data_IF_273984780310
#
_entry.id   IF_273984780310
#
_cell.length_a   1.000
_cell.length_b   1.000
_cell.length_c   1.000
_cell.angle_alpha   90.00
_cell.angle_beta   90.00
_cell.angle_gamma   90.00
#
_symmetry.space_group_name_H-M   'P 1'
#
loop_
_entity.id
_entity.type
_entity.pdbx_description
1 polymer ?
#
# COMPACT_ATOMS: atom_id res chain seq x y z
N UNK A 1 -47.08 17.86 15.46
CA UNK A 1 -46.69 19.04 15.24
C UNK A 1 -45.44 19.11 16.01
N UNK A 2 -43.95 19.53 15.84
CA UNK A 2 -43.56 19.56 17.01
C UNK A 2 -43.16 20.87 18.08
N UNK A 3 -43.57 20.90 19.02
CA UNK A 3 -43.69 22.08 19.77
C UNK A 3 -42.30 23.39 19.53
N UNK A 4 -42.34 24.14 19.51
CA UNK A 4 -41.02 24.79 19.78
C UNK A 4 -41.03 25.67 21.36
N UNK A 5 -40.07 24.85 21.94
CA UNK A 5 -40.06 25.45 22.92
C UNK A 5 -39.10 26.78 23.44
N UNK A 6 -39.63 27.34 24.27
CA UNK A 6 -38.64 28.68 24.72
C UNK A 6 -36.89 28.65 24.23
N UNK A 7 -36.07 27.76 24.28
CA UNK A 7 -34.58 27.60 24.17
C UNK A 7 -34.27 27.89 22.80
N UNK A 8 -35.70 27.66 21.67
CA UNK A 8 -35.52 27.53 20.31
C UNK A 8 -35.82 29.39 20.24
N UNK A 9 -35.91 30.42 20.58
CA UNK A 9 -36.04 31.66 20.61
C UNK A 9 -35.05 32.26 20.65
N UNK A 10 -33.58 32.42 20.00
CA UNK A 10 -32.08 33.03 20.02
C UNK A 10 -31.08 32.81 19.56
N UNK A 11 -31.19 31.58 19.07
CA UNK A 11 -30.03 30.80 17.86
C UNK A 11 -30.51 31.92 16.92
N UNK A 12 -28.98 32.63 16.39
CA UNK A 12 -29.08 33.33 15.06
C UNK A 12 -28.65 32.78 14.17
N UNK A 13 -28.13 31.43 13.67
CA UNK A 13 -27.98 30.55 12.88
C UNK A 13 -27.92 28.88 13.28
N UNK A 14 -28.50 27.36 12.82
CA UNK A 14 -28.03 26.63 12.65
C UNK A 14 -26.93 26.32 12.24
N UNK A 15 -26.58 24.77 13.06
CA UNK A 15 -25.23 24.19 11.85
C UNK A 15 -25.60 23.63 10.65
N UNK A 16 -27.09 23.20 10.70
CA UNK A 16 -27.00 22.65 9.59
C UNK A 16 -27.21 24.17 8.39
N UNK A 17 -27.37 25.28 8.62
CA UNK A 17 -27.49 26.16 8.16
C UNK A 17 -26.07 26.70 7.21
N UNK A 18 -24.78 26.26 7.95
CA UNK A 18 -23.72 26.51 7.68
C UNK A 18 -22.81 25.92 6.75
N UNK A 19 -22.54 26.11 5.81
CA UNK A 19 -21.51 25.37 4.94
C UNK A 19 -20.94 24.37 5.95
N UNK A 20 -20.76 23.39 5.59
CA UNK A 20 -19.70 22.10 5.93
C UNK A 20 -18.36 22.20 5.20
N UNK A 21 -17.44 23.12 5.69
CA UNK A 21 -16.14 22.12 5.04
C UNK A 21 -15.44 21.01 5.45
N UNK A 22 -15.41 19.59 5.28
CA UNK A 22 -14.94 19.05 5.87
C UNK A 22 -13.48 18.16 5.08
N UNK A 23 -12.35 17.99 6.05
CA UNK A 23 -11.18 17.47 5.31
C UNK A 23 -11.17 16.80 4.64
N UNK A 24 -12.02 15.41 4.79
CA UNK A 24 -12.47 14.56 4.12
C UNK A 24 -13.21 15.00 2.73
N UNK A 25 -13.24 15.61 2.19
CA UNK A 25 -13.73 16.06 1.07
C UNK A 25 -12.72 16.44 0.07
N UNK A 26 -11.22 17.07 0.82
CA UNK A 26 -10.04 16.89 -0.01
C UNK A 26 -9.55 16.11 -0.28
N UNK A 27 -8.58 15.55 0.93
CA UNK A 27 -7.96 14.19 0.93
C UNK A 27 -9.15 12.87 -0.05
N UNK A 28 -10.11 12.72 -0.12
CA UNK A 28 -10.68 12.10 -0.70
C UNK A 28 -10.55 11.95 -2.28
N UNK A 29 -10.60 13.29 -2.58
CA UNK A 29 -10.50 13.44 -4.35
C UNK A 29 -9.39 12.71 -4.79
N UNK A 30 -8.56 12.81 -3.68
CA UNK A 30 -6.58 12.83 -4.55
C UNK A 30 -6.25 11.59 -4.23
N UNK A 31 -7.13 10.99 -2.78
CA UNK A 31 -6.23 9.72 -2.30
C UNK A 31 -5.61 8.85 -3.04
N UNK A 32 -6.16 8.51 -4.45
CA UNK A 32 -5.67 7.35 -5.17
C UNK A 32 -4.40 7.74 -6.24
N UNK A 33 -4.94 9.24 -6.59
CA UNK A 33 -3.90 9.67 -7.26
C UNK A 33 -2.89 9.84 -6.75
N UNK A 34 -2.67 10.49 -5.26
CA UNK A 34 -1.16 10.90 -4.88
C UNK A 34 -0.69 9.63 -4.49
N UNK A 35 -1.15 8.44 -4.42
CA UNK A 35 -0.62 6.79 -4.09
C UNK A 35 -0.44 6.50 -5.68
N UNK A 36 -0.77 6.90 -6.39
CA UNK A 36 0.04 6.36 -7.91
C UNK A 36 1.65 7.35 -8.20
N UNK A 37 0.94 8.67 -7.91
CA UNK A 37 2.32 9.60 -8.19
C UNK A 37 3.62 9.16 -7.11
N UNK A 38 3.45 8.64 -5.34
CA UNK A 38 4.48 8.37 -4.92
C UNK A 38 4.86 7.16 -5.31
N UNK A 39 4.07 6.27 -5.60
CA UNK A 39 4.59 4.75 -5.97
C UNK A 39 5.27 4.90 -7.37
N UNK A 40 4.69 5.80 -8.15
CA UNK A 40 6.03 5.90 -9.22
C UNK A 40 6.85 6.45 -9.35
N UNK A 41 6.88 7.76 -8.33
CA UNK A 41 8.23 8.39 -8.20
C UNK A 41 9.44 7.57 -6.91
N UNK A 42 9.17 7.07 -6.50
CA UNK A 42 9.44 5.45 -5.84
C UNK A 42 10.71 4.36 -6.45
N UNK A 43 9.46 4.26 -7.45
CA UNK A 43 10.14 2.81 -8.37
C UNK A 43 11.08 3.70 -9.26
N UNK A 44 10.78 5.42 -9.69
CA UNK A 44 11.99 6.08 -10.57
C UNK A 44 13.53 6.37 -9.71
N UNK A 45 13.30 6.46 -8.46
CA UNK A 45 14.19 6.40 -7.47
C UNK A 45 15.48 5.17 -7.03
N UNK A 46 14.46 4.40 -7.33
CA UNK A 46 15.25 2.75 -7.37
C UNK A 46 15.28 2.40 -8.52
N UNK A 47 14.98 3.23 -9.86
CA UNK A 47 15.44 2.70 -10.89
C UNK A 47 14.82 1.60 -11.60
N UNK A 48 13.92 1.49 -11.34
CA UNK A 48 13.01 0.20 -11.55
C UNK A 48 12.11 0.27 -12.38
N UNK A 49 12.03 0.16 -14.07
CA UNK A 49 11.58 0.12 -14.95
C UNK A 49 10.01 -0.95 -14.51
N UNK A 50 9.08 -0.89 -13.89
CA UNK A 50 8.10 -1.58 -13.84
C UNK A 50 6.37 -0.94 -13.93
N UNK A 51 5.90 -1.62 -14.83
CA UNK A 51 4.69 -0.85 -14.96
C UNK A 51 3.30 -1.18 -13.62
N UNK A 52 2.46 -0.23 -13.34
CA UNK A 52 1.61 -0.38 -12.25
C UNK A 52 0.27 -0.88 -12.78
N UNK A 53 -0.64 -1.51 -12.21
CA UNK A 53 -2.11 -1.64 -12.86
C UNK A 53 -2.62 -1.89 -11.60
N UNK A 54 -3.95 -1.50 -11.73
CA UNK A 54 -5.08 -1.74 -10.70
C UNK A 54 -6.21 -2.18 -10.86
N UNK A 55 -7.10 -2.71 -9.73
CA UNK A 55 -8.21 -2.90 -9.68
C UNK A 55 -8.85 -2.61 -8.84
N UNK A 56 -10.65 -2.65 -8.74
CA UNK A 56 -11.27 -2.32 -8.59
C UNK A 56 -11.27 -3.36 -6.95
N UNK A 57 -11.93 -2.82 -5.76
CA UNK A 57 -12.50 -3.86 -4.87
C UNK A 57 -13.82 -3.51 -4.43
N UNK A 58 -14.95 -4.43 -3.79
CA UNK A 58 -16.02 -4.21 -3.59
C UNK A 58 -16.26 -3.15 -3.08
N UNK A 59 -15.99 -2.56 -2.13
CA UNK A 59 -16.19 -1.44 -1.63
C UNK A 59 -15.81 -0.09 -2.04
N UNK A 60 -15.44 0.07 -3.40
CA UNK A 60 -14.74 1.36 -3.69
C UNK A 60 -13.25 1.50 -3.48
N UNK A 61 -12.91 0.84 -3.12
CA UNK A 61 -11.25 0.51 -2.83
C UNK A 61 -10.47 0.23 -4.26
N UNK A 62 -9.32 1.03 -4.23
CA UNK A 62 -8.23 0.45 -5.49
C UNK A 62 -7.05 -0.16 -4.76
N UNK A 63 -7.03 -1.08 -5.41
CA UNK A 63 -5.55 -2.11 -5.35
C UNK A 63 -4.84 -2.33 -5.97
N UNK A 64 -3.49 -1.47 -5.74
CA UNK A 64 -2.46 -1.49 -6.70
C UNK A 64 -1.39 -3.11 -7.03
N UNK A 65 -1.33 -3.25 -7.90
CA UNK A 65 -0.83 -4.10 -8.42
C UNK A 65 1.07 -3.82 -9.16
N UNK A 66 1.73 -4.86 -9.23
CA UNK A 66 2.82 -4.66 -9.85
C UNK A 66 2.55 -5.22 -11.35
N UNK A 67 3.16 -5.06 -12.02
CA UNK A 67 3.03 -6.10 -13.87
C UNK A 67 4.50 -6.41 -13.39
N UNK A 68 4.66 -7.79 -13.88
CA UNK A 68 5.80 -8.55 -13.71
C UNK A 68 6.76 -8.16 -15.14
N UNK A 69 8.04 -7.47 -15.18
CA UNK A 69 8.58 -7.01 -16.66
C UNK A 69 9.08 -8.65 -17.00
N UNK A 70 8.56 -9.86 -16.95
CA UNK A 70 9.31 -10.95 -17.51
C UNK A 70 7.86 -11.64 -17.99
N UNK A 71 6.82 -11.58 -17.14
CA UNK A 71 5.50 -12.47 -17.63
C UNK A 71 4.48 -11.35 -17.93
N UNK A 72 4.61 -10.49 -17.55
CA UNK A 72 3.09 -9.28 -17.81
C UNK A 72 2.10 -9.45 -16.36
N UNK A 73 2.15 -10.16 -15.72
CA UNK A 73 0.92 -10.57 -14.82
C UNK A 73 0.81 -9.60 -13.37
N UNK A 74 0.07 -9.58 -12.84
CA UNK A 74 -0.09 -8.26 -11.41
C UNK A 74 -0.01 -9.40 -10.54
N UNK A 75 0.96 -8.82 -9.71
CA UNK A 75 2.15 -9.14 -8.96
C UNK A 75 2.07 -8.55 -7.84
N UNK A 76 1.86 -9.13 -6.22
CA UNK A 76 2.02 -7.57 -5.11
C UNK A 76 3.05 -7.54 -4.82
N UNK A 77 4.14 -8.66 -5.41
CA UNK A 77 5.99 -8.49 -5.17
C UNK A 77 6.63 -8.89 -5.90
N UNK A 78 7.90 -8.11 -6.52
CA UNK A 78 8.34 -8.55 -7.25
C UNK A 78 10.29 -8.66 -6.43
N UNK A 79 10.58 -9.63 -7.09
CA UNK A 79 12.22 -9.91 -6.39
C UNK A 79 13.09 -9.46 -7.34
N UNK A 80 14.14 -9.30 -6.34
CA UNK A 80 15.61 -9.12 -7.29
C UNK A 80 16.34 -10.23 -7.41
N UNK A 81 17.17 -10.99 -8.16
CA UNK A 81 17.39 -12.31 -8.10
C UNK A 81 19.04 -12.08 -7.71
N UNK A 82 19.65 -12.62 -6.78
CA UNK A 82 20.54 -12.24 -5.82
C UNK A 82 21.89 -12.80 -7.05
N UNK A 83 22.21 -13.16 -7.86
CA UNK A 83 23.49 -13.18 -8.98
C UNK A 83 23.03 -12.53 -10.25
N UNK A 84 22.16 -12.06 -10.83
CA UNK A 84 21.74 -11.49 -12.07
C UNK A 84 21.30 -10.88 -11.51
N UNK A 85 20.87 -10.00 -10.86
CA UNK A 85 20.00 -8.21 -10.43
C UNK A 85 18.56 -8.51 -11.13
N UNK A 86 18.44 -9.28 -11.89
CA UNK A 86 17.06 -9.99 -12.82
C UNK A 86 15.87 -9.46 -11.70
N UNK A 87 15.17 -8.70 -12.06
CA UNK A 87 13.49 -8.12 -11.45
C UNK A 87 12.51 -9.14 -11.90
N UNK A 88 11.44 -9.77 -11.10
CA UNK A 88 11.01 -10.71 -11.46
C UNK A 88 10.00 -11.13 -10.72
N UNK A 89 8.72 -11.95 -10.93
CA UNK A 89 7.93 -12.64 -9.98
C UNK A 89 8.54 -13.72 -9.69
N UNK A 90 7.92 -14.25 -8.23
CA UNK A 90 8.15 -15.90 -7.82
C UNK A 90 8.23 -16.69 -9.21
N UNK A 91 8.03 -16.91 -9.88
CA UNK A 91 7.22 -18.23 -10.65
C UNK A 91 8.36 -17.90 -11.90
N UNK A 92 8.74 -16.76 -12.35
CA UNK A 92 9.92 -16.16 -13.37
C UNK A 92 11.47 -16.18 -13.26
N UNK A 93 11.53 -16.09 -11.59
CA UNK A 93 12.77 -15.93 -10.96
C UNK A 93 13.28 -17.61 -10.43
N UNK A 94 11.87 -18.74 -10.42
CA UNK A 94 11.99 -19.79 -10.20
C UNK A 94 12.66 -19.88 -8.65
N UNK A 95 12.38 -18.86 -7.72
CA UNK A 95 12.17 -19.03 -5.99
C UNK A 95 11.64 -20.06 -5.86
N UNK A 96 11.84 -20.55 -4.43
CA UNK A 96 10.65 -21.44 -3.79
C UNK A 96 10.85 -20.86 -2.54
N UNK A 97 9.85 -21.38 -1.74
CA UNK A 97 9.84 -20.97 0.57
C UNK A 97 10.59 -21.97 0.88
N UNK A 98 11.43 -21.37 1.45
CA UNK A 98 12.27 -22.11 2.70
C UNK A 98 11.58 -23.48 3.09
N UNK A 99 10.23 -23.28 3.78
CA UNK A 99 9.78 -24.14 4.22
C UNK A 99 8.83 -25.39 3.52
N UNK A 100 9.09 -25.00 1.81
CA UNK A 100 8.70 -26.08 0.88
C UNK A 100 9.94 -26.96 0.75
N UNK A 101 11.16 -26.34 0.64
CA UNK A 101 12.38 -27.03 0.34
C UNK A 101 13.67 -27.95 1.68
N UNK A 102 13.24 -27.36 3.05
CA UNK A 102 13.50 -27.90 3.78
C UNK A 102 13.15 -28.72 4.68
N UNK A 103 11.68 -29.21 4.59
CA UNK A 103 10.51 -29.90 5.09
C UNK A 103 11.58 -31.29 5.49
N UNK A 104 11.49 -31.43 7.06
CA UNK A 104 11.86 -32.47 7.62
C UNK A 104 13.30 -32.87 7.90
N UNK A 105 13.86 -31.37 7.47
CA UNK A 105 15.66 -31.09 8.07
C UNK A 105 15.71 -30.52 9.06
N UNK A 106 16.28 -30.59 9.92
CA UNK A 106 17.19 -29.42 10.90
C UNK A 106 17.42 -27.95 10.32
N UNK A 107 16.48 -27.05 11.07
CA UNK A 107 16.60 -26.06 9.67
C UNK A 107 17.58 -25.11 11.22
N UNK A 108 18.90 -24.66 10.61
CA UNK A 108 19.45 -23.85 11.73
C UNK A 108 19.26 -22.40 12.17
N UNK A 109 18.34 -22.53 13.10
CA UNK A 109 17.19 -21.68 13.72
C UNK A 109 18.14 -20.29 13.89
N UNK A 110 18.99 -19.57 13.14
CA UNK A 110 19.70 -17.96 13.18
C UNK A 110 21.07 -18.02 13.62
N UNK A 111 21.99 -18.09 12.86
CA UNK A 111 22.59 -16.66 13.29
C UNK A 111 21.87 -15.47 13.83
N UNK A 112 23.20 -14.98 15.16
CA UNK A 112 22.08 -13.50 15.60
C UNK A 112 22.88 -12.84 14.77
N UNK A 113 21.60 -11.82 14.10
CA UNK A 113 22.00 -10.77 13.64
C UNK A 113 22.99 -10.08 14.62
N UNK A 114 23.88 -9.46 14.78
CA UNK A 114 25.04 -8.45 15.52
C UNK A 114 24.49 -7.64 14.92
N UNK A 115 23.58 -7.14 15.94
CA UNK A 115 23.39 -5.51 16.34
C UNK A 115 24.89 -4.83 17.13
N UNK A 116 25.46 -4.23 15.80
CA UNK A 116 26.28 -3.09 16.18
C UNK A 116 25.67 -1.79 17.48
N UNK A 117 25.41 -2.33 18.78
CA UNK A 117 24.86 -1.43 19.81
C UNK A 117 25.02 -1.63 20.58
N UNK A 118 26.33 -2.15 21.28
CA UNK A 118 26.85 -2.41 22.44
C UNK A 118 28.01 -1.96 22.52
N UNK A 119 28.74 -1.27 22.21
CA UNK A 119 29.68 -0.24 22.47
C UNK A 119 29.96 1.28 22.42
N UNK A 120 29.00 1.75 23.24
CA UNK A 120 29.36 3.24 24.55
C UNK A 120 28.76 3.28 25.20
#
# INVERSE_FOLDING_TARGET
MKTLTPNNLGKTFLVEECQKIKISDFLGKYRNELKEVIIKSELEILELKVDLATSKTCHNGIRFWFKCPLCGRRIGILFKHPLNSAIGCRQCLKLDYRKRRYKGMIEDSGLPQSTESDMM
#
